data_IF_518905212145
#
_entry.id   IF_518905212145
#
_cell.length_a   1.000
_cell.length_b   1.000
_cell.length_c   1.000
_cell.angle_alpha   90.00
_cell.angle_beta   90.00
_cell.angle_gamma   90.00
#
_symmetry.space_group_name_H-M   'P 1'
#
loop_
_entity.id
_entity.type
_entity.pdbx_description
1 polymer ?
#
# COMPACT_ATOMS: atom_id res chain seq x y z
N UNK A 1 -11.43 -37.65 32.66
CA UNK A 1 -11.03 -37.17 31.74
C UNK A 1 -12.00 -36.53 30.47
N UNK A 2 -13.14 -36.77 30.61
CA UNK A 2 -14.26 -35.94 29.91
C UNK A 2 -14.56 -34.73 30.38
N UNK A 3 -14.22 -34.06 31.59
CA UNK A 3 -14.84 -33.21 32.42
C UNK A 3 -13.68 -31.80 32.05
N UNK A 4 -12.37 -31.94 31.31
CA UNK A 4 -11.86 -30.76 30.98
C UNK A 4 -12.01 -30.58 29.89
N UNK A 5 -12.54 -31.30 28.91
CA UNK A 5 -13.06 -31.01 27.48
C UNK A 5 -14.09 -29.81 27.32
N UNK A 6 -14.97 -30.00 28.29
CA UNK A 6 -16.44 -29.33 28.55
C UNK A 6 -15.73 -27.86 29.01
N UNK A 7 -15.01 -28.26 29.98
CA UNK A 7 -14.13 -27.00 30.91
C UNK A 7 -13.69 -25.81 29.23
N UNK A 8 -12.86 -26.17 28.47
CA UNK A 8 -11.91 -26.36 27.38
C UNK A 8 -13.13 -25.60 26.68
N UNK A 9 -14.70 -26.23 26.18
CA UNK A 9 -15.06 -25.87 25.34
C UNK A 9 -15.90 -24.99 25.62
N UNK A 10 -16.02 -24.53 26.61
CA UNK A 10 -16.89 -22.98 27.28
C UNK A 10 -16.01 -21.99 27.59
N UNK A 11 -14.61 -22.33 27.85
CA UNK A 11 -13.63 -21.23 27.52
C UNK A 11 -13.29 -20.82 26.32
N UNK A 12 -13.30 -21.45 25.38
CA UNK A 12 -13.01 -20.97 23.94
C UNK A 12 -14.44 -20.46 23.36
N UNK A 13 -15.27 -21.13 23.64
CA UNK A 13 -17.02 -20.14 23.08
C UNK A 13 -16.87 -18.57 23.86
N UNK A 14 -16.16 -18.57 24.79
CA UNK A 14 -16.02 -17.10 25.16
C UNK A 14 -15.19 -16.37 24.87
N UNK A 15 -14.78 -16.82 23.58
CA UNK A 15 -13.14 -15.93 23.46
C UNK A 15 -13.50 -15.77 21.37
N UNK A 16 -14.50 -16.31 21.29
CA UNK A 16 -15.46 -15.87 19.89
C UNK A 16 -16.35 -15.47 19.47
N UNK A 17 -16.96 -14.41 20.59
CA UNK A 17 -18.48 -14.04 20.38
C UNK A 17 -17.62 -12.38 20.04
N UNK A 18 -17.86 -11.92 18.74
CA UNK A 18 -18.04 -10.36 18.54
C UNK A 18 -18.46 -9.28 19.60
N UNK A 19 -18.18 -8.44 19.63
CA UNK A 19 -18.95 -7.74 20.44
C UNK A 19 -19.86 -6.93 19.90
N UNK A 20 -21.09 -7.91 19.97
CA UNK A 20 -22.41 -7.26 20.09
C UNK A 20 -22.19 -5.52 21.11
N UNK A 21 -21.76 -5.06 20.29
CA UNK A 21 -22.00 -3.34 20.94
C UNK A 21 -23.05 -3.17 19.90
N UNK A 22 -24.51 -3.01 20.92
CA UNK A 22 -25.88 -2.09 20.93
C UNK A 22 -25.78 -0.65 20.58
N UNK A 23 -25.01 0.01 19.65
CA UNK A 23 -25.75 1.45 19.11
C UNK A 23 -26.53 1.21 18.42
N UNK A 24 -27.91 2.24 19.08
CA UNK A 24 -29.25 2.07 18.39
C UNK A 24 -28.42 3.44 16.90
N UNK A 25 -28.64 2.46 15.75
CA UNK A 25 -28.74 3.20 14.81
C UNK A 25 -29.86 4.09 14.78
N UNK A 26 -29.28 5.52 14.46
CA UNK A 26 -30.48 5.97 13.80
C UNK A 26 -30.46 6.13 12.41
N UNK A 27 -31.28 5.59 12.30
CA UNK A 27 -31.54 5.69 10.60
C UNK A 27 -32.59 6.68 10.07
N UNK A 28 -31.52 7.60 9.43
CA UNK A 28 -32.04 8.71 8.36
C UNK A 28 -31.01 9.45 7.42
N UNK A 29 -30.55 8.88 6.34
CA UNK A 29 -30.48 9.31 5.28
C UNK A 29 -29.90 8.08 3.88
N UNK A 30 -31.17 7.04 3.25
CA UNK A 30 -30.78 6.87 2.14
C UNK A 30 -30.17 8.11 0.97
N UNK A 31 -29.03 8.03 0.98
CA UNK A 31 -28.28 9.29 -0.25
C UNK A 31 -28.76 8.35 -1.51
N UNK A 32 -30.05 8.60 -2.17
CA UNK A 32 -29.93 8.51 -3.65
C UNK A 32 -28.80 8.82 -4.10
N UNK A 33 -27.98 7.77 -4.50
CA UNK A 33 -26.88 8.14 -5.53
C UNK A 33 -27.16 8.21 -7.08
N UNK A 34 -27.24 9.72 -7.19
CA UNK A 34 -27.35 10.57 -8.91
C UNK A 34 -25.89 11.40 -9.05
N UNK A 35 -24.97 10.93 -8.82
CA UNK A 35 -23.66 11.24 -8.99
C UNK A 35 -23.09 11.51 -10.10
N UNK A 36 -23.49 13.17 -10.20
CA UNK A 36 -22.80 13.46 -11.78
C UNK A 36 -21.35 12.90 -11.75
N UNK A 37 -21.26 12.57 -13.23
CA UNK A 37 -19.88 12.01 -13.38
C UNK A 37 -18.58 13.12 -13.19
N UNK A 38 -18.13 13.75 -11.79
CA UNK A 38 -17.19 14.26 -11.58
C UNK A 38 -15.60 14.17 -12.76
N UNK A 39 -15.48 14.48 -14.30
CA UNK A 39 -14.22 14.40 -14.42
C UNK A 39 -13.32 14.74 -13.51
N UNK A 40 -13.21 14.30 -12.76
CA UNK A 40 -11.65 15.08 -11.74
C UNK A 40 -10.15 14.38 -12.79
N UNK A 41 -9.84 15.76 -12.66
CA UNK A 41 -8.84 15.87 -13.22
C UNK A 41 -7.33 16.19 -12.78
N UNK A 42 -6.06 15.57 -13.43
CA UNK A 42 -4.85 15.39 -12.18
C UNK A 42 -4.26 17.08 -11.72
N UNK A 43 -4.22 17.16 -10.99
CA UNK A 43 -3.42 18.23 -10.00
C UNK A 43 -4.36 19.91 -10.19
N UNK A 44 -5.95 19.18 -10.43
CA UNK A 44 -6.89 20.78 -10.19
C UNK A 44 -7.33 20.74 -8.87
N UNK A 45 -7.64 21.93 -8.37
CA UNK A 45 -8.30 22.15 -6.87
C UNK A 45 -9.72 20.95 -7.10
N UNK A 46 -9.68 20.44 -6.11
CA UNK A 46 -10.62 19.33 -5.30
C UNK A 46 -12.08 20.24 -5.32
N UNK A 47 -13.30 19.80 -5.23
CA UNK A 47 -14.33 20.97 -4.61
C UNK A 47 -14.23 20.71 -3.18
N UNK A 48 -14.54 22.03 -2.31
CA UNK A 48 -14.64 21.81 -1.41
C UNK A 48 -15.47 20.60 -0.24
N UNK A 49 -16.26 20.01 -1.37
CA UNK A 49 -17.14 19.04 -0.78
C UNK A 49 -16.05 17.95 -0.62
N UNK A 50 -15.16 17.72 -1.48
CA UNK A 50 -14.23 16.63 -1.98
C UNK A 50 -13.56 16.62 -0.68
N UNK A 51 -13.37 15.65 0.09
CA UNK A 51 -12.10 14.64 1.27
C UNK A 51 -11.85 13.84 0.69
N UNK A 52 -9.83 13.82 0.35
CA UNK A 52 -9.25 12.61 0.04
C UNK A 52 -8.99 11.78 1.03
N UNK A 53 -9.80 11.84 2.40
CA UNK A 53 -9.60 11.15 3.94
C UNK A 53 -10.75 9.86 3.88
N UNK A 54 -11.97 10.20 3.04
CA UNK A 54 -13.05 9.66 2.76
C UNK A 54 -13.51 9.10 1.21
N UNK A 55 -13.05 10.28 0.04
CA UNK A 55 -12.92 9.85 -0.94
C UNK A 55 -12.26 9.30 -1.88
N UNK A 56 -12.16 8.43 -2.92
CA UNK A 56 -10.87 8.19 -4.02
C UNK A 56 -11.00 8.62 -5.12
N UNK A 57 -9.80 8.91 -5.40
CA UNK A 57 -8.65 9.83 -6.56
C UNK A 57 -9.75 10.10 -7.60
N UNK A 58 -10.86 9.70 -8.00
CA UNK A 58 -11.78 10.02 -9.17
C UNK A 58 -12.90 9.98 -8.66
N UNK A 59 -13.56 10.68 -7.07
CA UNK A 59 -14.23 10.15 -6.62
C UNK A 59 -14.95 9.16 -6.41
N UNK A 60 -14.63 7.82 -7.26
CA UNK A 60 -15.59 6.56 -7.55
C UNK A 60 -14.94 5.55 -6.51
N UNK A 61 -15.50 5.08 -5.80
CA UNK A 61 -15.93 4.06 -4.87
C UNK A 61 -14.54 3.05 -5.63
N UNK A 62 -14.04 2.21 -5.35
CA UNK A 62 -13.24 1.14 -6.30
C UNK A 62 -14.30 0.14 -6.23
N UNK A 63 -14.53 -0.98 -6.95
CA UNK A 63 -15.40 -2.23 -6.92
C UNK A 63 -14.72 -2.96 -6.20
N UNK A 64 -13.88 -2.74 -5.06
CA UNK A 64 -13.07 -3.61 -4.02
C UNK A 64 -13.95 -4.06 -2.99
N UNK A 65 -14.29 -5.20 -2.57
CA UNK A 65 -14.72 -5.59 -1.51
C UNK A 65 -14.85 -4.82 0.09
N UNK A 66 -15.58 -4.57 0.07
CA UNK A 66 -15.59 -3.65 1.82
C UNK A 66 -15.12 -2.12 1.32
N UNK A 67 -14.68 -2.06 0.34
CA UNK A 67 -14.15 -0.10 0.27
C UNK A 67 -14.88 1.01 0.56
N UNK A 68 -16.18 0.21 0.17
CA UNK A 68 -17.25 1.62 0.75
C UNK A 68 -17.58 1.71 2.17
N UNK A 69 -16.91 0.79 2.88
CA UNK A 69 -17.10 0.96 4.36
C UNK A 69 -16.25 1.77 5.18
N UNK A 70 -15.85 3.07 4.89
CA UNK A 70 -14.43 3.62 5.27
C UNK A 70 -14.51 3.59 7.18
N UNK A 71 -15.57 3.29 7.91
CA UNK A 71 -15.18 2.93 9.35
C UNK A 71 -14.62 2.12 9.64
N UNK A 72 -14.55 0.69 8.58
CA UNK A 72 -13.78 -0.20 8.84
C UNK A 72 -12.71 -0.11 8.32
N UNK A 73 -12.42 0.26 7.26
CA UNK A 73 -11.00 0.57 6.93
C UNK A 73 -10.41 1.45 8.13
N UNK A 74 -10.71 2.44 8.56
CA UNK A 74 -10.21 3.22 9.74
C UNK A 74 -10.15 2.69 10.66
N UNK A 75 -10.57 1.86 11.36
CA UNK A 75 -10.58 1.03 12.33
C UNK A 75 -9.34 -0.19 12.55
N UNK A 76 -9.19 -0.60 11.23
CA UNK A 76 -7.81 -1.69 11.03
C UNK A 76 -6.69 -0.66 11.29
N UNK A 77 -6.89 0.45 10.63
CA UNK A 77 -5.50 1.67 10.06
C UNK A 77 -5.31 1.56 11.00
N UNK A 78 -6.36 2.22 12.19
CA UNK A 78 -5.72 2.64 13.47
C UNK A 78 -5.30 1.65 14.42
N UNK A 79 -5.47 0.57 13.88
CA UNK A 79 -4.84 -0.75 15.08
C UNK A 79 -3.43 -0.75 14.74
N UNK A 80 -3.24 -0.90 13.18
CA UNK A 80 -2.08 -1.43 12.69
C UNK A 80 -1.03 -0.25 13.33
N UNK A 81 -1.61 1.46 13.17
CA UNK A 81 -0.52 2.30 13.43
C UNK A 81 -0.23 2.18 14.81
N UNK A 82 -1.46 2.45 15.77
CA UNK A 82 -1.35 2.12 17.25
C UNK A 82 0.00 1.26 17.41
N UNK A 83 -0.44 -0.06 17.54
CA UNK A 83 0.43 -0.70 17.53
C UNK A 83 2.05 -0.43 17.07
N UNK A 84 2.63 0.09 16.20
CA UNK A 84 3.93 0.32 15.39
C UNK A 84 3.90 1.83 16.55
N UNK A 85 3.27 2.23 16.56
CA UNK A 85 4.03 4.08 16.76
C UNK A 85 4.31 3.57 18.64
N UNK A 86 3.46 2.92 19.23
CA UNK A 86 4.30 2.36 20.36
C UNK A 86 5.63 1.85 20.52
N UNK A 87 5.88 1.02 19.86
CA UNK A 87 7.41 0.65 19.52
C UNK A 87 8.12 1.94 19.14
N UNK A 88 7.98 3.15 18.34
CA UNK A 88 8.68 3.53 17.94
C UNK A 88 8.72 5.05 19.36
N UNK A 89 8.00 4.97 20.30
CA UNK A 89 8.51 5.71 21.04
C UNK A 89 8.89 5.08 22.24
N UNK A 90 8.89 3.93 21.93
CA UNK A 90 10.06 3.20 22.79
C UNK A 90 11.20 3.36 22.51
N UNK A 91 11.51 3.35 20.83
CA UNK A 91 12.84 3.89 20.75
C UNK A 91 13.07 5.09 20.67
N UNK A 92 12.28 6.40 21.04
CA UNK A 92 12.51 7.41 21.37
C UNK A 92 12.87 7.65 22.51
N UNK A 93 12.35 7.24 23.70
CA UNK A 93 12.72 7.02 24.97
C UNK A 93 13.98 6.90 25.17
N UNK A 94 14.38 5.03 24.61
CA UNK A 94 15.65 4.82 24.73
C UNK A 94 17.05 5.84 24.24
N UNK A 95 16.70 6.85 22.84
CA UNK A 95 17.53 7.45 22.51
C UNK A 95 17.68 8.62 23.61
N UNK A 96 16.83 9.12 24.02
CA UNK A 96 16.66 10.30 25.09
C UNK A 96 17.26 10.31 26.38
N UNK A 97 17.10 9.15 26.51
CA UNK A 97 18.01 8.43 27.60
C UNK A 97 19.69 8.30 27.72
N UNK A 98 19.20 8.03 25.75
CA UNK A 98 20.78 7.75 25.80
C UNK A 98 21.63 9.55 25.88
N UNK A 99 20.96 10.07 25.72
CA UNK A 99 21.34 11.37 25.51
C UNK A 99 21.59 12.67 26.71
N UNK A 100 20.83 11.79 27.64
CA UNK A 100 20.46 12.19 29.12
C UNK A 100 19.87 13.82 29.25
N UNK A 101 18.35 13.38 28.17
CA UNK A 101 17.68 14.56 27.88
C UNK A 101 15.98 14.22 29.03
N UNK A 102 16.65 13.78 30.37
CA UNK A 102 15.47 13.88 31.11
C UNK A 102 14.01 15.01 31.01
N UNK A 103 14.52 16.48 30.13
CA UNK A 103 13.57 17.08 30.24
C UNK A 103 12.24 16.63 28.98
N UNK A 104 12.98 16.31 28.24
CA UNK A 104 12.23 15.89 27.12
C UNK A 104 11.53 14.35 27.16
N UNK A 105 12.46 13.72 27.78
CA UNK A 105 11.99 12.05 28.13
C UNK A 105 10.70 12.33 28.82
N UNK A 106 10.33 12.78 30.12
CA UNK A 106 9.70 13.38 30.81
C UNK A 106 8.07 14.13 30.09
N UNK A 107 8.51 14.54 28.77
CA UNK A 107 7.17 15.22 27.80
C UNK A 107 6.59 14.07 27.25
N UNK A 108 7.14 12.88 27.08
CA UNK A 108 6.77 11.53 26.12
C UNK A 108 5.42 11.16 26.90
N UNK A 109 5.48 11.08 27.94
CA UNK A 109 4.38 10.54 28.77
C UNK A 109 3.61 11.16 29.01
N UNK A 110 3.32 12.91 29.16
CA UNK A 110 2.67 13.63 29.54
C UNK A 110 2.17 14.14 28.07
N UNK A 111 2.58 14.58 27.15
CA UNK A 111 1.73 14.70 25.60
C UNK A 111 2.30 13.66 24.75
N UNK A 112 2.20 12.41 25.10
CA UNK A 112 2.31 11.19 23.92
C UNK A 112 1.63 11.74 22.35
N UNK A 113 0.33 12.06 22.75
CA UNK A 113 0.11 12.40 21.41
C UNK A 113 0.68 13.79 20.28
N UNK A 114 1.56 14.38 20.97
CA UNK A 114 2.28 15.75 20.74
C UNK A 114 3.32 14.74 19.84
N UNK A 115 4.05 13.72 20.65
CA UNK A 115 4.90 13.17 19.75
C UNK A 115 4.41 12.16 18.71
N UNK A 116 3.52 11.68 18.52
CA UNK A 116 3.11 10.99 17.90
C UNK A 116 3.28 11.55 16.55
N UNK A 117 2.00 12.85 16.87
CA UNK A 117 2.48 14.04 15.45
C UNK A 117 3.72 14.23 15.01
N UNK A 118 4.40 14.67 15.90
CA UNK A 118 5.65 15.40 15.70
C UNK A 118 6.77 14.18 14.91
N UNK A 119 6.36 12.72 15.43
CA UNK A 119 7.19 11.51 15.02
C UNK A 119 6.38 11.27 12.70
N UNK A 120 4.99 11.50 13.20
CA UNK A 120 4.35 11.09 11.68
C UNK A 120 4.73 12.20 10.72
N UNK A 121 4.97 13.30 10.90
CA UNK A 121 5.45 14.43 9.88
C UNK A 121 6.72 14.27 9.86
N UNK A 122 7.46 13.48 9.73
CA UNK A 122 8.94 13.11 9.95
C UNK A 122 8.85 12.61 8.94
N UNK A 123 10.03 12.58 7.89
CA UNK A 123 9.89 11.73 5.92
C UNK A 123 10.72 10.33 6.53
N UNK A 124 10.61 9.41 6.32
CA UNK A 124 10.66 7.86 6.60
C UNK A 124 10.91 7.19 5.08
N UNK A 125 12.14 7.61 4.28
CA UNK A 125 12.51 7.12 2.50
C UNK A 125 11.81 7.96 1.87
N UNK A 126 10.99 7.57 1.23
CA UNK A 126 9.60 8.38 0.72
C UNK A 126 8.31 8.45 1.04
N UNK A 127 8.15 8.42 2.22
CA UNK A 127 6.91 7.84 2.87
C UNK A 127 6.57 9.55 4.39
N UNK A 128 5.85 9.74 4.68
CA UNK A 128 5.16 10.42 5.80
C UNK A 128 4.41 9.83 7.13
N UNK A 129 4.58 9.18 7.70
CA UNK A 129 3.87 8.59 8.30
C UNK A 129 2.12 8.96 8.65
N UNK A 130 2.01 10.40 8.57
CA UNK A 130 0.83 10.99 8.48
C UNK A 130 0.07 11.26 7.83
N UNK A 131 -1.34 10.89 8.03
CA UNK A 131 -2.23 10.65 6.97
C UNK A 131 -3.13 12.24 7.22
N UNK A 132 -4.10 12.98 6.15
CA UNK A 132 -4.91 13.93 6.48
C UNK A 132 -5.37 13.80 7.25
N UNK A 133 -6.75 12.74 7.61
CA UNK A 133 -7.40 13.24 8.70
C UNK A 133 -6.91 13.03 9.87
N UNK A 134 -6.27 12.37 10.39
CA UNK A 134 -4.85 12.67 11.36
C UNK A 134 -4.56 13.97 11.81
N UNK A 135 -3.94 14.98 10.70
CA UNK A 135 -3.65 15.99 10.45
C UNK A 135 -4.94 16.96 11.11
N UNK A 136 -5.71 16.56 10.28
CA UNK A 136 -7.36 17.92 10.41
C UNK A 136 -7.84 17.72 11.54
N UNK A 137 -7.70 16.54 12.09
CA UNK A 137 -8.82 16.02 13.26
C UNK A 137 -8.12 15.92 14.45
N UNK A 138 -6.96 15.39 14.77
CA UNK A 138 -6.13 15.33 15.88
C UNK A 138 -4.63 16.33 15.85
N UNK A 139 -3.98 15.98 14.84
CA UNK A 139 -2.16 16.78 14.98
C UNK A 139 -2.30 18.26 15.63
N UNK A 140 -2.97 19.07 14.12
CA UNK A 140 -3.06 20.54 13.80
C UNK A 140 -3.61 21.01 15.35
N UNK A 141 -4.82 21.17 15.95
CA UNK A 141 -4.92 21.48 16.97
C UNK A 141 -4.04 21.22 18.53
N UNK A 142 -3.47 20.04 18.46
CA UNK A 142 -2.50 19.62 19.46
C UNK A 142 -1.40 20.42 19.44
N UNK A 143 -0.63 20.69 18.71
CA UNK A 143 0.80 21.06 18.00
C UNK A 143 0.24 22.78 18.05
N UNK A 144 -0.81 22.83 17.91
CA UNK A 144 -1.04 24.82 17.84
C UNK A 144 -1.37 25.18 19.34
N UNK A 145 -1.49 24.03 20.08
CA UNK A 145 -1.30 24.35 21.94
C UNK A 145 -0.10 24.23 22.31
N UNK A 146 0.47 23.63 21.40
CA UNK A 146 2.24 23.11 22.48
C UNK A 146 3.37 23.49 21.36
N UNK A 147 3.27 24.88 20.95
CA UNK A 147 4.10 25.21 19.32
C UNK A 147 5.40 24.78 20.25
N UNK A 148 6.16 24.95 21.24
CA UNK A 148 7.33 25.18 22.05
C UNK A 148 8.00 23.92 22.29
N UNK A 149 6.98 23.15 22.80
CA UNK A 149 7.45 21.95 23.21
C UNK A 149 7.59 21.14 21.74
N UNK A 150 6.60 20.82 20.74
CA UNK A 150 6.94 20.53 19.41
C UNK A 150 7.51 20.65 18.59
N UNK A 151 8.56 22.04 18.91
CA UNK A 151 9.70 22.39 18.14
C UNK A 151 10.92 21.83 18.56
N UNK A 152 11.02 21.49 20.30
CA UNK A 152 12.20 21.18 20.83
C UNK A 152 11.77 19.41 20.60
N UNK A 153 10.81 18.85 20.24
CA UNK A 153 10.85 17.55 19.99
C UNK A 153 10.94 17.25 18.55
N UNK A 154 10.83 17.87 17.57
CA UNK A 154 11.57 18.23 16.07
C UNK A 154 12.73 18.50 16.02
N UNK A 155 13.17 18.93 16.74
CA UNK A 155 14.84 19.42 16.63
C UNK A 155 15.41 17.67 17.23
N UNK A 156 14.91 17.34 18.15
CA UNK A 156 15.38 15.98 18.48
C UNK A 156 15.38 15.20 17.15
N UNK A 157 13.93 14.91 16.70
CA UNK A 157 13.95 13.57 15.59
C UNK A 157 15.01 14.30 14.93
N UNK A 158 14.91 15.51 14.64
CA UNK A 158 15.47 15.94 13.61
C UNK A 158 17.08 15.36 13.50
N UNK A 159 17.86 15.61 14.77
CA UNK A 159 18.96 15.55 15.03
C UNK A 159 19.63 14.08 14.54
N UNK A 160 21.08 13.69 13.98
CA UNK A 160 21.36 12.65 13.69
C UNK A 160 20.37 11.27 13.36
N UNK A 161 19.35 11.88 12.87
CA UNK A 161 18.21 11.04 12.05
C UNK A 161 17.56 10.01 13.17
N UNK A 162 17.49 10.83 14.06
CA UNK A 162 16.88 10.06 15.48
C UNK A 162 15.44 9.59 14.87
N UNK A 163 14.76 10.20 13.81
CA UNK A 163 13.24 9.94 13.70
C UNK A 163 13.24 8.51 12.88
N UNK A 164 14.42 8.02 11.86
CA UNK A 164 14.76 7.30 11.42
C UNK A 164 15.05 5.72 11.88
N UNK A 165 15.99 6.28 13.05
CA UNK A 165 16.21 5.68 14.06
C UNK A 165 15.33 5.31 14.78
N UNK A 166 14.35 5.61 15.42
CA UNK A 166 13.55 4.93 16.42
C UNK A 166 12.49 4.69 15.66
N UNK A 167 12.05 4.86 13.96
CA UNK A 167 11.03 4.07 12.84
C UNK A 167 11.74 3.05 12.96
N UNK A 168 13.28 2.79 12.71
CA UNK A 168 13.72 1.33 12.17
C UNK A 168 13.83 0.68 13.45
N UNK A 169 13.62 0.76 14.62
CA UNK A 169 13.26 0.17 16.35
C UNK A 169 12.24 0.09 15.87
N UNK A 170 10.97 0.46 15.67
CA UNK A 170 9.79 0.42 15.93
C UNK A 170 9.43 -0.46 15.34
N UNK A 171 9.65 -0.90 13.95
CA UNK A 171 9.26 -1.69 12.99
C UNK A 171 10.06 -2.85 13.15
N UNK A 172 10.83 -2.96 14.04
CA UNK A 172 11.80 -4.62 14.47
C UNK A 172 11.10 -5.01 15.53
N UNK A 173 11.15 -4.21 16.23
CA UNK A 173 10.43 -4.36 17.78
C UNK A 173 9.22 -5.12 17.72
N UNK A 174 8.23 -4.90 16.81
CA UNK A 174 6.77 -4.78 16.42
C UNK A 174 6.80 -6.09 15.71
N UNK A 175 7.75 -6.56 14.68
CA UNK A 175 7.94 -7.72 14.56
C UNK A 175 7.86 -8.81 15.36
N UNK A 176 9.25 -8.37 16.54
CA UNK A 176 9.67 -9.58 17.24
C UNK A 176 8.43 -9.24 18.42
N UNK A 177 7.48 -8.88 18.33
CA UNK A 177 6.54 -8.95 19.84
C UNK A 177 5.66 -10.18 19.53
N UNK A 178 4.70 -9.52 20.35
CA UNK A 178 3.36 -10.61 20.70
C UNK A 178 2.17 -10.30 19.69
N UNK A 179 1.86 -8.68 19.49
CA UNK A 179 1.56 -7.92 18.64
C UNK A 179 0.44 -8.61 17.50
N UNK A 180 1.89 -9.32 16.80
CA UNK A 180 1.68 -9.90 15.82
C UNK A 180 1.87 -11.41 15.36
N UNK A 181 1.29 -12.28 14.82
CA UNK A 181 1.19 -13.47 14.19
C UNK A 181 2.27 -13.44 13.05
N UNK A 182 3.65 -14.16 13.75
CA UNK A 182 4.82 -13.54 12.05
C UNK A 182 5.23 -15.24 12.11
N UNK A 183 4.87 -15.49 10.15
CA UNK A 183 5.67 -16.85 9.64
C UNK A 183 6.90 -16.06 9.24
N UNK A 184 8.04 -16.85 9.72
CA UNK A 184 9.13 -16.10 9.31
C UNK A 184 9.57 -17.68 8.05
N UNK A 185 9.78 -17.20 6.73
CA UNK A 185 9.83 -17.10 5.34
C UNK A 185 11.13 -17.18 4.95
N UNK A 186 12.19 -17.82 4.17
CA UNK A 186 13.06 -17.26 3.92
C UNK A 186 13.57 -16.99 2.21
N UNK A 187 12.23 -17.85 1.25
CA UNK A 187 12.47 -18.38 0.16
C UNK A 187 11.58 -16.85 -0.56
N UNK A 188 10.75 -16.51 -0.89
CA UNK A 188 9.93 -15.67 -1.35
C UNK A 188 9.84 -14.17 -1.19
N UNK A 189 10.00 -13.95 -0.05
CA UNK A 189 9.84 -12.82 0.49
C UNK A 189 11.11 -11.90 -0.28
N UNK A 190 10.91 -10.57 -0.27
CA UNK A 190 12.32 -9.91 -0.36
C UNK A 190 12.94 -9.64 0.69
N UNK A 191 13.90 -9.24 0.83
CA UNK A 191 14.56 -8.79 1.40
C UNK A 191 13.96 -7.07 2.02
N UNK A 192 13.68 -7.27 3.76
CA UNK A 192 13.57 -6.20 4.53
C UNK A 192 11.91 -6.09 4.57
N UNK A 193 11.08 -6.65 3.51
CA UNK A 193 9.92 -6.58 3.63
C UNK A 193 9.20 -7.17 4.10
N UNK A 194 7.90 -6.71 4.59
CA UNK A 194 6.63 -7.16 5.44
C UNK A 194 5.84 -8.12 4.41
N UNK A 195 5.46 -9.30 4.33
CA UNK A 195 4.14 -9.84 3.50
C UNK A 195 2.78 -9.58 4.34
N UNK A 196 1.75 -8.84 4.35
CA UNK A 196 0.56 -9.26 4.88
C UNK A 196 -0.25 -10.57 4.27
N UNK A 197 -0.54 -11.21 5.62
CA UNK A 197 -1.11 -12.47 5.27
C UNK A 197 -3.03 -11.83 5.78
N UNK A 198 -3.07 -11.30 6.59
CA UNK A 198 -4.26 -11.08 7.21
C UNK A 198 -4.20 -10.39 8.23
N UNK A 199 -5.45 -9.96 9.30
CA UNK A 199 -5.81 -9.18 10.59
C UNK A 199 -4.30 -9.57 11.74
N UNK A 200 -3.53 -8.94 11.87
CA UNK A 200 -2.47 -9.32 12.62
C UNK A 200 -0.95 -10.28 12.12
N UNK A 201 -1.76 -10.93 11.04
CA UNK A 201 -0.67 -11.79 10.92
C UNK A 201 -0.09 -11.52 9.41
N UNK A 202 1.44 -11.58 9.35
CA UNK A 202 2.45 -11.22 8.84
C UNK A 202 3.82 -12.36 8.65
N UNK A 203 4.14 -12.54 7.66
CA UNK A 203 5.65 -13.21 6.70
C UNK A 203 6.75 -12.11 6.67
N UNK A 204 7.97 -12.64 7.44
CA UNK A 204 9.18 -11.74 6.74
C UNK A 204 9.69 -13.02 6.90
N UNK A 205 11.07 -12.22 6.11
CA UNK A 205 12.45 -12.80 6.66
C UNK A 205 13.20 -13.17 7.77
N UNK A 206 13.39 -14.12 8.30
CA UNK A 206 13.92 -14.87 9.69
C UNK A 206 15.42 -13.88 9.71
N UNK A 207 15.99 -13.80 8.68
CA UNK A 207 17.48 -13.18 8.92
C UNK A 207 17.06 -11.83 8.99
N UNK A 208 16.45 -11.07 8.65
CA UNK A 208 16.32 -9.45 8.54
C UNK A 208 15.62 -8.94 10.14
N UNK A 209 15.21 -9.56 10.52
CA UNK A 209 14.72 -9.60 12.22
C UNK A 209 15.34 -10.41 12.96
N UNK A 210 16.40 -10.72 13.04
CA UNK A 210 17.46 -11.54 13.79
C UNK A 210 17.92 -10.72 14.89
N UNK A 211 18.58 -11.08 16.01
CA UNK A 211 18.88 -10.08 17.03
C UNK A 211 18.27 -9.04 17.80
N UNK A 212 18.94 -8.14 18.76
CA UNK A 212 17.80 -7.29 19.35
C UNK A 212 17.61 -5.90 18.69
N UNK A 213 16.58 -5.16 18.93
CA UNK A 213 15.97 -4.09 18.09
C UNK A 213 16.83 -3.31 18.12
N UNK A 214 17.17 -3.25 19.69
CA UNK A 214 18.13 -1.78 20.22
C UNK A 214 19.44 -1.56 19.16
N UNK A 215 19.83 -2.78 18.30
CA UNK A 215 20.76 -2.00 17.25
C UNK A 215 20.48 -1.24 16.34
N UNK A 216 19.11 -1.51 16.24
CA UNK A 216 18.27 -0.35 14.98
C UNK A 216 18.61 0.71 15.59
N UNK A 217 19.02 1.15 16.21
CA UNK A 217 18.76 2.90 16.53
C UNK A 217 20.07 3.25 16.57
N UNK A 218 20.91 2.37 15.61
CA UNK A 218 22.43 2.78 15.55
C UNK A 218 22.18 3.04 13.63
N UNK A 219 21.39 2.76 13.46
CA UNK A 219 21.04 3.07 12.20
C UNK A 219 20.27 4.21 11.29
N UNK A 220 21.01 5.36 10.86
CA UNK A 220 20.47 6.85 10.84
C UNK A 220 19.29 6.47 9.34
N UNK A 221 19.60 5.63 8.34
CA UNK A 221 18.92 5.49 7.28
C UNK A 221 17.45 4.81 6.95
N UNK A 222 16.71 4.64 6.50
CA UNK A 222 15.50 4.32 6.75
C UNK A 222 15.59 2.97 6.44
N UNK A 223 15.40 1.56 7.03
CA UNK A 223 16.02 0.31 6.51
C UNK A 223 14.35 -0.81 6.12
N UNK A 224 13.23 -0.42 6.26
CA UNK A 224 12.00 -0.75 5.72
C UNK A 224 10.91 0.06 4.88
N UNK A 225 10.36 -0.64 4.26
CA UNK A 225 9.64 -0.25 3.11
C UNK A 225 8.10 0.15 4.32
N UNK A 226 7.47 1.42 4.87
CA UNK A 226 6.47 1.34 5.57
C UNK A 226 5.40 1.52 4.62
N UNK A 227 5.17 1.44 2.99
CA UNK A 227 4.13 0.45 2.64
C UNK A 227 3.49 -0.73 2.96
N UNK A 228 4.00 -1.59 3.52
CA UNK A 228 3.72 -3.06 3.61
C UNK A 228 2.96 -2.76 4.66
N UNK A 229 2.76 -1.54 5.59
CA UNK A 229 1.36 -1.51 6.87
C UNK A 229 0.31 -0.96 6.17
N UNK A 230 0.51 -0.32 4.36
CA UNK A 230 -0.78 -0.49 3.74
C UNK A 230 -1.34 -1.59 2.68
N UNK A 231 -0.45 -2.68 3.35
CA UNK A 231 -0.77 -3.87 2.71
C UNK A 231 -1.07 -4.66 3.80
N UNK A 232 -1.02 -4.51 5.01
CA UNK A 232 -1.19 -4.99 5.79
C UNK A 232 -2.90 -4.82 6.51
N UNK A 233 -2.92 -3.29 6.81
CA UNK A 233 -3.99 -2.64 6.74
C UNK A 233 -5.38 -2.87 5.72
N UNK A 234 -5.05 -2.94 4.40
CA UNK A 234 -5.55 -3.49 3.36
C UNK A 234 -6.16 -5.64 3.58
N UNK A 235 -5.24 -6.11 4.32
CA UNK A 235 -5.38 -7.67 4.35
C UNK A 235 -5.96 -7.56 5.82
N UNK A 236 -6.03 -6.76 6.55
CA UNK A 236 -7.00 -6.83 7.42
C UNK A 236 -8.12 -6.45 7.52
N UNK A 237 -8.80 -5.53 6.12
CA UNK A 237 -10.25 -5.42 6.04
C UNK A 237 -10.74 -6.80 5.19
N UNK A 238 -9.66 -7.31 4.25
CA UNK A 238 -10.53 -8.40 3.92
C UNK A 238 -9.37 -9.46 3.39
N UNK A 239 -9.16 -10.31 4.55
CA UNK A 239 -7.90 -11.12 4.27
C UNK A 239 -7.94 -12.31 3.04
N UNK A 240 -8.80 -12.77 2.93
CA UNK A 240 -9.07 -13.52 1.62
C UNK A 240 -8.63 -13.39 0.22
N UNK A 241 -9.01 -11.46 0.02
CA UNK A 241 -8.84 -10.92 -1.12
C UNK A 241 -7.58 -10.31 -1.48
N UNK A 242 -7.57 -9.62 -0.16
CA UNK A 242 -5.97 -9.25 0.26
C UNK A 242 -4.97 -9.57 0.59
N UNK A 243 -4.63 -10.82 1.09
CA UNK A 243 -4.08 -11.57 2.04
C UNK A 243 -2.68 -11.74 0.93
N UNK A 244 -1.99 -11.88 1.16
CA UNK A 244 -0.41 -12.06 0.25
C UNK A 244 -0.16 -13.91 0.76
N UNK A 245 -0.50 -14.37 -0.71
CA UNK A 245 -0.35 -15.84 -1.02
C UNK A 245 0.98 -16.24 -1.51
N UNK A 246 2.04 -15.74 -0.77
CA UNK A 246 3.18 -16.46 -1.55
C UNK A 246 3.62 -17.88 -1.02
N UNK A 247 3.07 -18.02 0.35
CA UNK A 247 3.40 -18.95 1.15
C UNK A 247 2.29 -20.50 0.97
N UNK A 248 1.17 -19.86 0.25
CA UNK A 248 0.53 -21.02 0.12
C UNK A 248 0.30 -21.16 -1.28
N UNK A 249 0.68 -20.48 -1.94
CA UNK A 249 0.62 -20.29 -3.71
C UNK A 249 1.43 -20.12 -4.37
N UNK A 250 2.02 -19.36 -4.33
CA UNK A 250 3.51 -18.91 -5.29
C UNK A 250 4.79 -19.63 -4.76
N UNK A 251 4.73 -20.38 -3.39
CA UNK A 251 5.86 -21.10 -3.42
C UNK A 251 5.85 -22.16 -4.43
N UNK A 252 4.73 -22.99 -4.81
CA UNK A 252 4.72 -23.99 -5.48
C UNK A 252 4.40 -24.25 -6.92
N UNK A 253 4.81 -22.82 -7.23
CA UNK A 253 4.54 -22.21 -8.78
C UNK A 253 6.09 -22.78 -9.24
N UNK A 254 6.41 -22.84 -10.48
CA UNK A 254 7.57 -22.78 -11.43
C UNK A 254 8.12 -21.48 -11.06
N UNK A 255 9.85 -21.73 -10.90
CA UNK A 255 10.64 -20.49 -10.58
C UNK A 255 10.32 -19.51 -11.89
N UNK A 256 9.76 -19.82 -13.32
CA UNK A 256 10.10 -18.89 -14.00
C UNK A 256 8.78 -18.22 -13.95
N UNK A 257 7.64 -18.72 -13.42
CA UNK A 257 6.42 -17.71 -13.09
C UNK A 257 6.69 -17.22 -12.20
N UNK A 258 7.45 -17.62 -10.55
CA UNK A 258 7.70 -16.67 -9.66
C UNK A 258 8.78 -15.61 -9.78
N UNK A 259 9.78 -15.72 -11.02
CA UNK A 259 10.45 -14.51 -11.34
C UNK A 259 9.95 -13.47 -11.88
N UNK A 260 8.34 -13.79 -12.60
CA UNK A 260 7.83 -12.54 -12.97
C UNK A 260 7.63 -11.18 -11.78
N UNK A 261 6.70 -11.95 -10.67
CA UNK A 261 6.87 -11.28 -9.59
C UNK A 261 7.67 -10.92 -8.55
N UNK A 262 9.13 -11.41 -8.69
CA UNK A 262 10.06 -11.51 -7.53
C UNK A 262 11.69 -10.75 -8.77
N UNK A 263 11.31 -10.34 -9.45
CA UNK A 263 12.99 -10.59 -10.43
C UNK A 263 13.77 -9.12 -9.70
N UNK A 264 14.53 -10.05 -8.74
CA UNK A 264 15.65 -8.33 -8.06
C UNK A 264 16.20 -7.58 -9.12
N UNK A 265 16.41 -8.34 -10.26
CA UNK A 265 17.31 -7.36 -11.62
C UNK A 265 16.09 -5.97 -12.28
N UNK A 266 15.07 -5.92 -11.44
CA UNK A 266 13.91 -4.72 -12.20
C UNK A 266 14.65 -3.40 -12.48
N UNK A 267 16.12 -3.46 -11.81
CA UNK A 267 16.45 -2.09 -12.54
C UNK A 267 18.06 -2.00 -13.22
N UNK A 268 18.03 -3.22 -13.82
CA UNK A 268 19.39 -3.92 -14.55
C UNK A 268 18.62 -3.48 -16.13
N UNK A 269 19.94 -3.38 -16.96
CA UNK A 269 20.35 -2.66 -17.87
C UNK A 269 19.36 -3.72 -19.47
N UNK A 270 19.62 -5.03 -18.78
CA UNK A 270 18.61 -5.91 -19.30
C UNK A 270 18.20 -6.94 -18.38
N UNK A 271 16.87 -6.13 -18.18
CA UNK A 271 16.09 -7.31 -17.25
C UNK A 271 15.25 -8.68 -17.81
N UNK A 272 15.65 -9.27 -16.89
CA UNK A 272 15.06 -11.00 -17.22
C UNK A 272 14.02 -11.58 -15.83
N UNK A 273 12.68 -11.51 -16.28
CA UNK A 273 11.97 -11.05 -17.09
C UNK A 273 11.61 -9.52 -17.70
N UNK A 274 11.41 -9.35 -18.91
CA UNK A 274 11.60 -8.07 -19.68
C UNK A 274 10.25 -7.86 -19.07
N UNK A 275 9.28 -8.19 -18.45
CA UNK A 275 7.76 -8.23 -18.22
C UNK A 275 7.66 -8.22 -17.34
N UNK A 276 8.51 -8.32 -15.68
CA UNK A 276 7.66 -8.46 -14.65
C UNK A 276 6.97 -7.43 -14.05
N UNK A 277 6.61 -7.65 -13.25
CA UNK A 277 5.29 -6.68 -12.24
C UNK A 277 6.32 -5.38 -12.05
N UNK A 278 7.64 -5.63 -11.51
CA UNK A 278 8.17 -4.66 -11.07
C UNK A 278 9.12 -3.57 -12.18
N UNK A 279 9.14 -4.51 -13.24
CA UNK A 279 9.94 -3.77 -14.82
C UNK A 279 8.62 -2.79 -15.27
N UNK A 280 7.50 -3.34 -15.26
CA UNK A 280 6.40 -3.20 -16.00
C UNK A 280 5.90 -1.21 -15.21
N UNK A 281 5.91 -2.02 -13.98
CA UNK A 281 5.90 -0.72 -12.84
C UNK A 281 6.62 0.58 -12.71
N UNK A 282 7.53 0.05 -12.04
CA UNK A 282 9.00 0.84 -12.09
C UNK A 282 9.60 1.66 -12.97
N UNK A 283 9.58 0.99 -14.01
CA UNK A 283 10.42 0.97 -15.12
C UNK A 283 9.79 1.56 -16.84
N UNK A 284 8.81 0.97 -16.95
CA UNK A 284 7.79 1.49 -18.09
C UNK A 284 6.64 2.04 -17.66
N UNK A 285 5.81 1.87 -17.14
CA UNK A 285 4.95 3.10 -16.27
C UNK A 285 5.33 4.15 -16.21
N UNK A 286 6.24 4.67 -15.59
CA UNK A 286 6.99 5.78 -15.26
C UNK A 286 7.19 6.26 -16.27
N UNK A 287 7.51 6.40 -16.82
CA UNK A 287 8.23 7.11 -18.24
C UNK A 287 6.85 7.71 -18.93
N UNK A 288 5.99 6.62 -18.82
CA UNK A 288 4.90 7.08 -19.22
C UNK A 288 3.94 7.94 -19.05
N UNK A 289 3.86 7.84 -17.60
CA UNK A 289 3.19 8.66 -16.96
C UNK A 289 3.69 10.09 -16.80
N UNK A 290 5.02 10.36 -16.99
CA UNK A 290 5.99 11.39 -16.76
C UNK A 290 5.45 12.29 -18.53
N UNK A 291 5.79 11.26 -19.30
CA UNK A 291 5.03 12.41 -20.48
C UNK A 291 4.05 12.74 -20.74
N UNK A 292 3.38 11.96 -20.41
CA UNK A 292 1.31 12.30 -20.40
C UNK A 292 1.19 13.63 -19.22
N UNK A 293 1.80 13.26 -18.28
CA UNK A 293 1.79 14.45 -17.22
C UNK A 293 2.63 16.22 -18.18
N UNK A 294 3.71 15.59 -18.67
CA UNK A 294 4.72 16.88 -19.18
C UNK A 294 3.57 17.55 -19.89
N UNK A 295 3.05 16.24 -20.94
CA UNK A 295 2.12 17.18 -22.35
C UNK A 295 0.73 17.92 -21.57
N UNK A 296 0.40 17.36 -20.35
CA UNK A 296 -0.82 18.41 -19.47
C UNK A 296 -0.06 19.27 -19.08
N UNK A 297 0.92 19.58 -18.79
CA UNK A 297 1.67 20.92 -18.26
C UNK A 297 1.63 22.24 -19.22
N UNK A 298 2.06 21.32 -20.00
CA UNK A 298 2.73 22.04 -21.65
C UNK A 298 0.84 22.47 -22.38
N UNK A 299 -0.17 22.13 -21.98
CA UNK A 299 -1.22 22.73 -22.39
C UNK A 299 -1.57 21.69 -23.49
N UNK A 300 -0.70 20.40 -24.21
CA UNK A 300 -0.84 19.52 -25.49
C UNK A 300 -1.74 18.85 -24.93
N UNK A 301 -2.05 18.49 -24.33
CA UNK A 301 -2.82 17.40 -23.44
C UNK A 301 -4.14 17.79 -23.00
N UNK A 302 -4.86 17.14 -22.14
CA UNK A 302 -5.79 17.43 -21.18
C UNK A 302 -6.76 15.91 -21.00
N UNK A 303 -6.17 15.60 -19.38
CA UNK A 303 -6.45 14.06 -19.38
C UNK A 303 -7.20 14.41 -17.76
N UNK A 304 -8.32 13.58 -17.88
CA UNK A 304 -9.30 12.90 -16.62
C UNK A 304 -8.68 11.78 -15.69
N UNK A 305 -8.61 11.68 -14.55
CA UNK A 305 -7.72 10.46 -14.22
C UNK A 305 -7.88 8.84 -14.97
N UNK A 306 -9.34 8.90 -15.08
CA UNK A 306 -9.60 7.79 -16.06
C UNK A 306 -8.99 7.80 -17.32
N UNK A 307 -8.77 8.84 -18.07
CA UNK A 307 -8.56 8.66 -19.16
C UNK A 307 -7.01 8.69 -19.32
N UNK A 308 -6.05 9.03 -18.27
CA UNK A 308 -4.62 8.98 -18.08
C UNK A 308 -4.39 7.58 -18.05
N UNK A 309 -5.37 6.97 -17.14
CA UNK A 309 -5.23 5.59 -16.37
C UNK A 309 -5.56 4.85 -17.72
N UNK A 310 -6.72 4.98 -18.29
CA UNK A 310 -6.75 3.86 -19.63
C UNK A 310 -5.37 4.53 -20.35
N UNK A 311 -5.15 5.61 -21.16
CA UNK A 311 -3.92 5.63 -22.28
C UNK A 311 -3.07 4.85 -21.68
N UNK A 312 -2.27 4.97 -20.48
CA UNK A 312 -1.28 4.20 -19.84
C UNK A 312 -1.50 2.66 -19.91
N UNK A 313 -2.57 2.41 -19.92
CA UNK A 313 -3.22 0.58 -19.65
C UNK A 313 -2.87 0.04 -21.07
N UNK A 314 -3.27 1.14 -22.41
CA UNK A 314 -3.47 0.73 -23.24
C UNK A 314 -1.38 1.06 -23.81
N UNK A 315 -0.96 1.39 -23.52
CA UNK A 315 0.37 1.46 -23.69
C UNK A 315 0.97 -0.08 -23.16
N UNK A 316 0.48 -0.54 -22.15
CA UNK A 316 0.97 -1.41 -21.44
C UNK A 316 1.05 -2.75 -21.96
N UNK A 317 -0.69 -2.92 -22.49
CA UNK A 317 -1.72 -3.79 -23.08
C UNK A 317 -1.10 -4.31 -24.44
N UNK A 318 -0.73 -3.20 -25.23
CA UNK A 318 0.22 -3.13 -26.86
C UNK A 318 1.46 -3.98 -26.43
N UNK A 319 2.63 -3.84 -25.36
CA UNK A 319 3.36 -4.05 -24.72
C UNK A 319 3.23 -5.44 -24.47
N UNK A 320 2.45 -5.74 -23.96
CA UNK A 320 2.34 -7.17 -22.86
C UNK A 320 2.29 -7.79 -24.25
N UNK A 321 1.25 -7.16 -25.69
CA UNK A 321 1.12 -8.30 -26.34
C UNK A 321 2.00 -8.41 -27.58
N UNK A 322 2.96 -7.64 -27.40
CA UNK A 322 4.04 -7.94 -28.14
C UNK A 322 4.17 -6.80 -29.22
N UNK A 323 3.39 -6.08 -29.42
CA UNK A 323 2.82 -4.94 -30.57
C UNK A 323 3.82 -3.67 -30.45
N UNK A 324 3.81 -3.60 -29.40
CA UNK A 324 4.65 -2.10 -28.79
C UNK A 324 6.00 -2.06 -28.39
N UNK A 325 6.89 -1.30 -28.54
CA UNK A 325 8.18 -1.32 -27.28
C UNK A 325 7.81 0.06 -26.78
N UNK A 326 8.33 -0.35 -25.42
CA UNK A 326 8.03 0.59 -24.23
C UNK A 326 9.64 1.18 -23.91
N UNK A 327 9.88 2.78 -23.63
CA UNK A 327 11.12 2.62 -23.45
C UNK A 327 11.13 2.75 -21.68
N UNK A 328 12.63 2.40 -21.35
CA UNK A 328 13.05 1.48 -19.80
C UNK A 328 13.50 2.94 -19.09
N UNK A 329 13.31 3.61 -18.15
CA UNK A 329 13.73 4.71 -17.21
C UNK A 329 15.03 4.65 -17.33
N UNK A 330 15.52 3.28 -16.36
CA UNK A 330 16.92 3.62 -16.00
C UNK A 330 17.87 3.59 -17.20
N UNK A 331 17.88 2.71 -17.91
CA UNK A 331 18.43 2.80 -19.15
C UNK A 331 18.37 3.85 -20.96
N UNK A 332 16.93 4.06 -20.57
CA UNK A 332 17.27 5.31 -22.06
C UNK A 332 16.39 3.83 -23.26
N UNK A 333 16.99 2.26 -22.66
CA UNK A 333 16.20 1.44 -23.70
C UNK A 333 15.05 1.31 -24.05
N UNK A 334 14.72 1.12 -25.92
CA UNK A 334 13.71 0.60 -26.06
C UNK A 334 13.46 -0.94 -25.95
N UNK A 335 12.16 -1.44 -24.93
CA UNK A 335 12.26 -2.71 -24.69
C UNK A 335 10.95 -3.66 -25.17
N UNK A 336 11.09 -4.46 -25.83
CA UNK A 336 9.91 -5.01 -27.08
C UNK A 336 9.85 -6.34 -26.30
N UNK A 337 8.64 -7.18 -26.18
CA UNK A 337 8.41 -8.77 -26.05
C UNK A 337 8.78 -9.13 -27.02
N UNK A 338 9.16 -10.25 -27.45
CA UNK A 338 8.95 -11.34 -28.27
C UNK A 338 7.97 -11.63 -28.57
N UNK A 339 7.18 -12.02 -27.61
CA UNK A 339 5.95 -12.70 -27.97
C UNK A 339 4.96 -12.06 -27.10
N UNK A 340 3.82 -12.30 -27.16
CA UNK A 340 2.18 -12.22 -26.46
C UNK A 340 2.83 -12.90 -25.03
N UNK A 341 1.89 -12.06 -23.82
CA UNK A 341 2.70 -12.41 -22.84
C UNK A 341 1.24 -14.20 -22.77
N UNK A 342 1.37 -14.87 -21.96
CA UNK A 342 0.66 -16.02 -22.49
C UNK A 342 -0.50 -15.86 -21.41
N UNK A 343 -1.43 -17.34 -20.78
CA UNK A 343 -2.68 -16.95 -20.17
C UNK A 343 -2.41 -17.25 -18.72
N UNK A 344 -1.29 -18.64 -18.68
CA UNK A 344 -0.71 -18.79 -17.22
C UNK A 344 0.04 -17.75 -16.54
N UNK A 345 0.89 -16.96 -17.33
CA UNK A 345 1.96 -15.87 -17.12
C UNK A 345 1.08 -14.68 -16.68
N UNK A 346 0.01 -13.94 -17.40
CA UNK A 346 -0.84 -13.30 -16.96
C UNK A 346 -1.40 -13.39 -15.68
N UNK A 347 -1.91 -14.26 -15.68
CA UNK A 347 -2.69 -15.12 -13.95
C UNK A 347 -2.01 -15.30 -12.88
N UNK A 348 -0.41 -15.25 -13.23
CA UNK A 348 0.26 -15.42 -12.30
C UNK A 348 0.94 -13.56 -11.77
N UNK A 349 0.25 -12.59 -13.10
CA UNK A 349 0.73 -11.56 -12.13
C UNK A 349 -0.26 -10.71 -11.54
N UNK A 350 -1.58 -10.76 -12.36
CA UNK A 350 -2.81 -10.32 -11.96
C UNK A 350 -3.52 -10.75 -10.41
N UNK A 351 -3.02 -11.75 -9.97
CA UNK A 351 -3.20 -12.40 -8.51
C UNK A 351 -2.17 -11.10 -7.78
N UNK A 352 -0.94 -11.22 -8.25
CA UNK A 352 -0.08 -10.05 -7.55
C UNK A 352 -0.74 -8.66 -7.60
N UNK A 353 -0.74 -8.54 -8.73
CA UNK A 353 -1.42 -7.25 -8.34
C UNK A 353 -2.84 -6.88 -7.78
N UNK A 354 -3.47 -7.75 -7.20
CA UNK A 354 -4.54 -7.72 -6.81
C UNK A 354 -3.91 -7.64 -4.90
N UNK A 355 -3.11 -8.10 -5.09
CA UNK A 355 -2.31 -7.57 -3.09
C UNK A 355 -1.44 -6.02 -3.23
N UNK A 356 -0.50 -5.92 -4.82
CA UNK A 356 -0.24 -4.05 -5.31
C UNK A 356 -1.21 -3.02 -5.05
N UNK A 357 -2.40 -3.56 -5.75
CA UNK A 357 -3.25 -2.14 -5.49
C UNK A 357 -3.86 -1.58 -4.94
N UNK A 358 -4.53 -2.79 -4.09
CA UNK A 358 -5.37 -2.75 -2.94
C UNK A 358 -4.34 -1.89 -1.44
N UNK A 359 -3.43 -2.44 -1.78
CA UNK A 359 -2.49 -1.28 -1.00
C UNK A 359 -2.65 0.06 -1.02
N UNK A 360 -1.85 0.04 -2.65
CA UNK A 360 -1.88 1.66 -3.19
C UNK A 360 -3.41 2.42 -2.74
N UNK A 361 -4.38 1.87 -3.04
CA UNK A 361 -5.45 2.55 -3.21
C UNK A 361 -5.78 3.13 -1.61
N UNK A 362 -5.78 1.85 -0.57
CA UNK A 362 -6.05 2.75 0.88
C UNK A 362 -4.88 3.48 1.53
N UNK A 363 -3.90 3.55 0.82
CA UNK A 363 -2.10 4.19 0.99
C UNK A 363 -3.01 5.69 1.70
N UNK A 364 -3.80 6.63 1.31
CA UNK A 364 -3.19 7.80 1.78
C UNK A 364 -4.30 7.74 3.02
N UNK A 365 -5.23 7.24 3.23
CA UNK A 365 -5.62 6.95 4.87
C UNK A 365 -4.69 6.15 6.15
N UNK A 366 -3.72 5.88 5.33
CA UNK A 366 -2.65 4.75 6.21
C UNK A 366 -1.93 6.25 6.55
N UNK A 367 -1.04 6.48 5.51
CA UNK A 367 0.03 7.76 5.48
C UNK A 367 -0.25 8.48 3.92
N UNK A 368 1.06 8.84 4.14
CA UNK A 368 1.00 10.28 3.09
C UNK A 368 2.02 9.96 2.32
N UNK A 369 2.25 9.78 1.05
CA UNK A 369 2.92 9.43 -0.17
C UNK A 369 4.20 10.73 -0.63
N UNK A 370 5.52 10.78 -0.11
CA UNK A 370 6.47 11.56 -1.08
C UNK A 370 6.83 11.08 -2.10
N UNK A 371 8.37 12.00 -2.20
CA UNK A 371 9.33 11.48 -3.49
C UNK A 371 10.47 11.29 -2.83
N UNK A 372 11.28 10.91 -3.74
CA UNK A 372 12.98 11.04 -3.35
C UNK A 372 13.27 12.15 -2.67
N UNK A 373 14.44 12.42 -1.45
CA UNK A 373 14.70 13.38 -0.70
C UNK A 373 15.61 14.06 -2.28
N UNK A 374 14.43 15.39 -2.07
CA UNK A 374 14.99 16.72 -2.64
C UNK A 374 14.35 17.20 -4.14
N UNK A 375 13.74 15.77 -4.12
CA UNK A 375 12.61 16.07 -5.29
C UNK A 375 11.35 17.09 -5.10
N UNK A 376 11.47 18.42 -6.01
CA UNK A 376 10.71 19.26 -6.10
C UNK A 376 9.02 18.82 -5.82
N UNK A 377 9.37 17.98 -6.81
CA UNK A 377 7.64 17.43 -6.54
C UNK A 377 7.00 16.85 -5.50
N UNK A 378 7.90 16.32 -4.28
CA UNK A 378 7.72 16.34 -3.09
C UNK A 378 7.55 17.78 -2.31
N UNK A 379 6.42 18.65 -2.30
CA UNK A 379 5.81 19.58 -1.85
C UNK A 379 5.99 19.62 -0.13
N UNK A 380 6.08 18.41 0.65
CA UNK A 380 6.02 18.64 1.84
C UNK A 380 7.67 18.74 2.33
N UNK A 381 8.67 18.24 1.11
CA UNK A 381 10.32 17.66 1.59
C UNK A 381 10.58 19.32 2.50
N UNK A 382 10.64 20.32 1.47
CA UNK A 382 11.20 22.08 1.52
C UNK A 382 9.80 22.69 3.39
N UNK A 383 9.22 21.73 3.21
CA UNK A 383 8.26 22.41 4.53
C UNK A 383 8.69 22.01 6.02
N UNK A 384 8.94 22.47 6.87
CA UNK A 384 8.93 22.69 8.28
C UNK A 384 7.97 21.45 8.65
N UNK A 385 8.09 20.48 9.94
CA UNK A 385 7.23 19.40 10.39
C UNK A 385 5.78 20.58 10.76
N UNK A 386 5.86 21.28 11.34
CA UNK A 386 4.64 22.19 11.55
C UNK A 386 3.55 22.35 10.31
N UNK A 387 4.46 22.93 9.14
CA UNK A 387 3.68 23.71 8.40
C UNK A 387 3.17 22.18 7.19
N UNK A 388 4.01 21.11 7.56
CA UNK A 388 3.63 19.83 6.93
C UNK A 388 2.08 19.48 7.37
N UNK A 389 2.09 19.68 8.57
CA UNK A 389 0.83 18.82 9.27
C UNK A 389 -0.40 20.12 9.08
N UNK A 390 -0.28 21.67 9.07
CA UNK A 390 -1.27 22.41 8.35
C UNK A 390 -1.71 22.31 7.01
N UNK A 391 -0.51 21.97 5.80
CA UNK A 391 -0.90 21.84 4.41
C UNK A 391 -1.93 20.34 4.92
N UNK A 392 -1.25 19.10 5.09
CA UNK A 392 -2.40 17.94 5.29
C UNK A 392 -3.33 18.37 5.76
N UNK A 393 -3.17 19.26 7.18
CA UNK A 393 -4.93 19.55 7.60
C UNK A 393 -5.63 19.66 6.43
N UNK A 394 -5.27 20.98 5.96
CA UNK A 394 -6.45 21.54 5.03
C UNK A 394 -6.00 20.86 3.43
N UNK A 395 -5.33 20.62 3.43
CA UNK A 395 -5.01 20.18 2.09
C UNK A 395 -6.46 18.83 1.16
N UNK A 396 -7.13 19.34 0.65
CA UNK A 396 -8.17 18.49 -0.17
C UNK A 396 -7.91 18.06 -1.62
N UNK A 397 -6.61 18.11 -1.98
CA UNK A 397 -6.26 17.42 -3.51
C UNK A 397 -5.24 16.54 -2.75
N UNK A 398 -5.10 15.72 -3.93
CA UNK A 398 -3.87 14.61 -4.48
C UNK A 398 -2.91 15.37 -4.35
N UNK A 399 -1.24 14.44 -3.62
CA UNK A 399 0.01 15.00 -3.87
C UNK A 399 0.35 14.07 -5.70
N UNK A 400 1.72 14.73 -5.89
CA UNK A 400 1.48 14.45 -7.55
C UNK A 400 2.44 12.55 -7.04
N UNK A 401 3.26 12.55 -5.88
CA UNK A 401 3.61 11.07 -5.85
C UNK A 401 2.38 10.12 -5.02
N UNK A 402 1.45 10.42 -4.97
CA UNK A 402 -0.05 9.79 -4.45
C UNK A 402 -0.53 9.43 -6.10
N UNK A 403 -1.03 10.51 -6.49
CA UNK A 403 -1.34 10.91 -7.89
C UNK A 403 -0.80 9.66 -9.05
N UNK A 404 0.61 9.81 -8.54
CA UNK A 404 1.63 9.27 -9.31
C UNK A 404 1.24 7.51 -9.55
N UNK A 405 1.59 7.09 -7.73
CA UNK A 405 1.54 6.04 -7.63
C UNK A 405 0.34 5.09 -7.97
N UNK A 406 -0.89 5.47 -7.52
CA UNK A 406 -2.43 5.26 -7.92
C UNK A 406 -2.57 4.69 -9.36
N UNK A 407 -2.37 6.23 -10.44
CA UNK A 407 -2.67 6.15 -11.63
C UNK A 407 -1.86 4.70 -12.09
N UNK A 408 -0.52 4.50 -11.96
CA UNK A 408 0.14 3.55 -12.44
C UNK A 408 -0.57 2.39 -12.00
N UNK A 409 -1.05 2.52 -10.86
CA UNK A 409 -1.26 0.55 -9.94
C UNK A 409 -2.40 0.44 -10.89
N UNK A 410 -3.61 1.21 -11.39
CA UNK A 410 -4.85 1.25 -11.62
C UNK A 410 -4.66 0.93 -13.25
N UNK A 411 -3.77 2.02 -14.03
CA UNK A 411 -3.64 1.75 -15.06
C UNK A 411 -2.66 -0.13 -15.33
N UNK A 412 -2.06 -0.39 -14.87
CA UNK A 412 -1.34 -1.85 -14.45
C UNK A 412 -2.39 -2.48 -14.72
N UNK A 413 -3.13 -2.66 -13.81
CA UNK A 413 -4.26 -3.43 -13.34
C UNK A 413 -4.87 -3.69 -15.06
N UNK A 414 -5.89 -2.61 -15.17
CA UNK A 414 -6.33 -2.24 -16.48
C UNK A 414 -5.94 -2.58 -17.43
N UNK A 415 -4.61 -2.34 -17.89
CA UNK A 415 -3.71 -3.27 -19.01
C UNK A 415 -4.32 -4.81 -18.70
N UNK A 416 -3.63 -5.44 -17.64
CA UNK A 416 -3.87 -6.87 -17.31
C UNK A 416 -5.47 -7.49 -17.92
N UNK A 417 -6.46 -6.55 -17.58
CA UNK A 417 -7.72 -6.69 -17.81
C UNK A 417 -7.95 -6.82 -19.79
N UNK A 418 -8.02 -5.79 -19.62
CA UNK A 418 -7.58 -5.43 -21.68
C UNK A 418 -6.70 -6.50 -22.54
N UNK A 419 -5.91 -6.95 -21.69
CA UNK A 419 -4.90 -8.25 -22.33
C UNK A 419 -5.61 -9.21 -22.40
N UNK A 420 -6.14 -9.43 -21.49
CA UNK A 420 -7.24 -11.24 -21.03
C UNK A 420 -8.40 -10.62 -21.96
N UNK A 421 -9.24 -10.00 -22.15
CA UNK A 421 -10.40 -9.52 -23.05
C UNK A 421 -9.69 -9.61 -24.44
N UNK A 422 -8.79 -8.77 -24.96
CA UNK A 422 -8.27 -9.16 -26.28
C UNK A 422 -8.24 -10.71 -26.71
N UNK A 423 -7.23 -11.10 -25.89
CA UNK A 423 -6.69 -12.87 -26.05
C UNK A 423 -7.97 -13.55 -26.42
N UNK A 424 -9.07 -13.34 -25.52
CA UNK A 424 -10.55 -13.81 -25.68
C UNK A 424 -11.11 -13.72 -26.85
N UNK A 425 -10.85 -12.72 -27.59
CA UNK A 425 -11.53 -11.84 -28.88
C UNK A 425 -10.90 -12.65 -29.85
N UNK A 426 -9.76 -12.60 -29.73
CA UNK A 426 -8.83 -12.61 -30.79
C UNK A 426 -7.89 -14.09 -31.61
N UNK A 427 -8.83 -14.88 -30.75
CA UNK A 427 -8.16 -16.13 -31.36
C UNK A 427 -8.61 -17.97 -31.26
N UNK A 428 -8.29 -18.76 -31.73
CA UNK A 428 -8.74 -20.10 -31.69
C UNK A 428 -7.83 -20.14 -30.33
N UNK A 429 -8.13 -20.28 -28.94
CA UNK A 429 -7.71 -20.58 -27.60
C UNK A 429 -7.63 -22.11 -27.54
N UNK A 430 -7.00 -22.66 -26.96
CA UNK A 430 -6.96 -24.01 -26.31
C UNK A 430 -8.45 -23.79 -24.93
N UNK A 431 -9.17 -24.61 -24.75
CA UNK A 431 -10.14 -24.30 -24.19
C UNK A 431 -10.02 -24.25 -22.81
N UNK A 432 -8.54 -24.54 -21.90
CA UNK A 432 -7.92 -24.52 -20.60
C UNK A 432 -7.49 -23.09 -20.85
N UNK A 433 -7.34 -23.05 -21.95
CA UNK A 433 -6.51 -21.33 -21.79
C UNK A 433 -7.88 -20.44 -21.60
N UNK A 434 -8.84 -20.54 -22.69
CA UNK A 434 -9.86 -19.67 -22.90
C UNK A 434 -11.00 -19.67 -21.27
N UNK A 435 -10.85 -21.01 -20.42
CA UNK A 435 -11.48 -21.09 -18.88
C UNK A 435 -10.39 -20.18 -17.95
N UNK A 436 -9.16 -20.28 -18.27
CA UNK A 436 -8.44 -19.85 -17.16
C UNK A 436 -8.31 -17.89 -17.56
N UNK A 437 -8.82 -17.40 -18.76
CA UNK A 437 -9.03 -15.91 -19.27
C UNK A 437 -10.03 -15.58 -18.80
N UNK A 438 -11.62 -16.27 -18.47
CA UNK A 438 -12.54 -16.06 -18.00
C UNK A 438 -12.45 -15.94 -16.43
N UNK A 439 -11.32 -16.49 -15.72
CA UNK A 439 -11.28 -16.78 -14.23
C UNK A 439 -10.79 -15.54 -13.60
N UNK A 440 -9.49 -15.13 -15.22
CA UNK A 440 -8.63 -13.92 -14.41
C UNK A 440 -9.75 -12.56 -14.18
N UNK A 441 -10.42 -12.17 -15.44
CA UNK A 441 -11.55 -11.45 -15.29
C UNK A 441 -12.13 -11.39 -14.31
N UNK A 442 -12.67 -13.30 -13.88
CA UNK A 442 -13.55 -12.85 -12.51
C UNK A 442 -12.47 -12.40 -11.25
N UNK A 443 -11.30 -12.80 -11.56
CA UNK A 443 -10.45 -12.02 -9.97
C UNK A 443 -10.38 -10.74 -10.04
N UNK A 444 -10.43 -9.74 -11.78
CA UNK A 444 -10.26 -8.34 -11.92
C UNK A 444 -11.43 -7.57 -10.99
N UNK A 445 -12.71 -8.35 -11.46
CA UNK A 445 -14.06 -7.74 -11.19
C UNK A 445 -14.98 -8.36 -9.65
N UNK A 446 -13.45 -9.00 -9.31
CA UNK A 446 -14.34 -10.10 -7.76
C UNK A 446 -15.24 -10.64 -8.33
N UNK A 447 -15.54 -11.10 -9.03
CA UNK A 447 -17.08 -11.65 -9.01
C UNK A 447 -17.41 -12.58 -8.00
N UNK A 448 -18.27 -12.84 -7.58
CA UNK A 448 -18.85 -13.75 -6.92
C UNK A 448 -18.47 -13.16 -5.37
N UNK A 449 -17.91 -12.43 -5.13
CA UNK A 449 -17.75 -12.19 -3.65
C UNK A 449 -18.56 -11.79 -2.56
N UNK A 450 -19.56 -11.63 -2.84
CA UNK A 450 -21.08 -11.38 -2.17
C UNK A 450 -21.90 -12.71 -1.78
N UNK A 451 -21.21 -13.75 -2.39
CA UNK A 451 -22.14 -15.18 -2.12
C UNK A 451 -20.64 -15.80 -1.78
N UNK A 452 -19.37 -15.33 -1.03
CA UNK A 452 -18.28 -15.49 -0.26
C UNK A 452 -17.41 -16.60 -1.32
N UNK A 453 -17.74 -16.38 -2.67
CA UNK A 453 -16.60 -16.79 -3.34
C UNK A 453 -15.38 -16.06 -4.08
N UNK A 454 -14.30 -16.49 -4.08
CA UNK A 454 -12.77 -16.27 -4.28
C UNK A 454 -12.36 -17.13 -5.64
N UNK A 455 -11.13 -15.97 -6.03
CA UNK A 455 -10.91 -16.77 -7.34
C UNK A 455 -9.34 -16.49 -7.11
N UNK A 456 -8.59 -17.84 -6.97
CA UNK A 456 -7.45 -17.93 -6.40
C UNK A 456 -6.69 -18.86 -8.20
N UNK A 457 -6.00 -17.13 -8.68
CA UNK A 457 -5.47 -17.56 -9.80
C UNK A 457 -4.15 -18.37 -9.30
N UNK A 458 -3.50 -18.26 -8.38
CA UNK A 458 -1.86 -19.64 -8.14
C UNK A 458 -2.76 -20.67 -8.28
N UNK A 459 -3.40 -21.00 -6.95
CA UNK A 459 -4.14 -21.57 -7.28
C UNK A 459 -4.88 -23.10 -8.13
N UNK A 460 -5.54 -22.00 -8.67
CA UNK A 460 -5.73 -22.54 -10.79
C UNK A 460 -4.68 -22.78 -11.66
N UNK A 461 -3.67 -21.98 -11.33
CA UNK A 461 -2.65 -22.89 -12.15
C UNK A 461 -1.70 -24.17 -11.73
N UNK A 462 -1.28 -24.44 -10.41
CA UNK A 462 -1.08 -25.66 -10.09
C UNK A 462 -1.89 -27.05 -10.29
N UNK A 463 -3.53 -26.37 -10.17
CA UNK A 463 -4.59 -27.53 -10.26
C UNK A 463 -5.49 -27.46 -11.60
N UNK A 464 -4.95 -27.92 -12.63
CA UNK A 464 -4.86 -27.60 -14.36
C UNK A 464 -6.50 -28.60 -14.31
N UNK A 465 -7.08 -28.94 -13.50
CA UNK A 465 -8.36 -29.83 -13.69
C UNK A 465 -9.60 -29.10 -13.56
N UNK A 466 -9.86 -27.48 -14.18
CA UNK A 466 -10.87 -27.02 -14.45
C UNK A 466 -10.82 -26.91 -16.10
#
# INVERSE_FOLDING_TARGET
MYALTRVLQNLLGRYLKDPLSEFTYHDELETTYTSPKATLHPFENLPPSYDPSTEWLDGQIPPYPHFHEAARIRLHVQAVKSALLKYILEGCRILLEKQDDHSLLASIYQNERLWVAAISVQKYGVLYFAARWECREEFLSIVESNPQLFNRIDSFLSRDSNSNRAINYGVHRLVNSSDLKVDYQTRLIPPTAISAIGINHIAVRAKDYDGESIRLLDQPTAQWDLHDFAHLSAASVAPEFYGCKYFTDLIELPSKLTALIRSPKMHTTEPNPIYSDGVVFSELLTVLFTAEIEMVQNGERKHTYESLTNTLAEHVADYLLAQRALQHLTTGQMLKATKPISPVELATLVQNKAYELTASEIEQRVFTRGGPVGDSRDELDALSPFERIKLLASCRRWLYFEIRNTIKHRAHRLAYQKVAERMLRDGELARSDRALLTRILDNIRYHGWENGSVVNLWQMIKDPSI
#
